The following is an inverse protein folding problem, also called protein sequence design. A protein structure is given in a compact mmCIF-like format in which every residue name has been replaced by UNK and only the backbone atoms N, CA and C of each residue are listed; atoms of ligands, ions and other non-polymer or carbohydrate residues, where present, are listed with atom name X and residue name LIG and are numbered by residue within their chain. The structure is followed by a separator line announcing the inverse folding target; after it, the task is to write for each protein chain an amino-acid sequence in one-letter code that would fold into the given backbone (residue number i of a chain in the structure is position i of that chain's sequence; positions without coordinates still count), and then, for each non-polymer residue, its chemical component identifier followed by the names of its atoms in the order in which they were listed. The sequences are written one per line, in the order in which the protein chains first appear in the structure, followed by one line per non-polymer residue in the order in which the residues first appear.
data_IF_573104368326
#
_entry.id   IF_573104368326
#
_cell.length_a   1.000
_cell.length_b   1.000
_cell.length_c   1.000
_cell.angle_alpha   90.00
_cell.angle_beta   90.00
_cell.angle_gamma   90.00
#
_symmetry.space_group_name_H-M   'P 1'
#
loop_
_entity.id
_entity.type
_entity.pdbx_description
1 polymer ?
#
# COMPACT_ATOMS: atom_id res chain seq x y z
N UNK A 1 -10.94 -9.60 -14.12
CA UNK A 1 -11.20 -9.01 -12.87
C UNK A 1 -10.40 -8.68 -11.11
N UNK A 2 -10.36 -7.36 -11.17
CA UNK A 2 -9.37 -7.49 -9.53
C UNK A 2 -10.39 -7.04 -8.55
N UNK A 3 -10.19 -8.43 -7.78
CA UNK A 3 -10.89 -8.21 -6.36
C UNK A 3 -10.82 -7.19 -5.57
N UNK A 4 -12.04 -6.10 -5.40
CA UNK A 4 -11.45 -5.28 -4.47
C UNK A 4 -11.97 -6.08 -3.00
N UNK A 5 -11.35 -5.49 -2.08
CA UNK A 5 -11.31 -5.87 -0.67
C UNK A 5 -12.91 -5.78 0.04
N UNK A 6 -13.87 -6.48 -0.71
CA UNK A 6 -15.14 -6.18 0.05
C UNK A 6 -15.19 -7.62 -0.41
N UNK A 7 -15.18 -8.78 0.86
CA UNK A 7 -15.39 -9.78 1.11
C UNK A 7 -16.66 -10.18 0.88
N UNK A 8 -17.32 -10.75 -0.39
CA UNK A 8 -18.32 -11.33 -1.04
C UNK A 8 -18.66 -12.59 0.33
N UNK A 9 -17.81 -13.17 1.26
CA UNK A 9 -18.06 -14.32 2.22
C UNK A 9 -18.54 -13.76 3.51
N UNK A 10 -18.22 -12.55 3.75
CA UNK A 10 -18.77 -11.80 5.50
C UNK A 10 -19.80 -11.00 5.17
N UNK A 11 -20.86 -10.95 5.47
CA UNK A 11 -21.87 -9.64 5.17
C UNK A 11 -21.43 -8.39 6.36
N UNK A 12 -19.89 -8.25 6.68
CA UNK A 12 -19.93 -6.98 7.65
C UNK A 12 -18.95 -5.39 6.53
N UNK A 13 -19.66 -5.31 6.66
CA UNK A 13 -19.25 -4.01 6.23
C UNK A 13 -17.53 -3.17 6.86
N UNK A 14 -16.57 -3.43 6.17
CA UNK A 14 -15.45 -2.52 6.64
C UNK A 14 -15.52 -1.12 6.46
N UNK A 15 -16.75 -0.53 6.49
CA UNK A 15 -16.65 0.76 6.68
C UNK A 15 -16.98 1.29 7.89
N UNK A 16 -17.11 0.67 8.51
CA UNK A 16 -17.72 0.86 9.92
C UNK A 16 -16.36 1.53 11.15
N UNK A 17 -16.77 2.79 11.89
CA UNK A 17 -15.38 3.28 12.32
C UNK A 17 -15.47 2.85 13.87
N UNK A 18 -15.92 2.29 14.13
CA UNK A 18 -15.04 1.37 15.33
C UNK A 18 -14.69 0.32 15.05
N UNK A 19 -14.61 -0.54 14.15
CA UNK A 19 -13.91 -1.73 13.52
C UNK A 19 -12.72 -0.91 13.04
N UNK A 20 -12.50 0.16 12.01
CA UNK A 20 -11.74 0.81 11.24
C UNK A 20 -10.65 1.34 12.53
N UNK A 21 -11.13 1.82 13.58
CA UNK A 21 -10.70 2.16 14.97
C UNK A 21 -9.74 1.30 15.89
N UNK A 22 -10.22 -0.20 15.64
CA UNK A 22 -10.05 -1.40 16.52
C UNK A 22 -8.92 -1.87 15.16
N UNK A 23 -8.76 -2.02 14.28
CA UNK A 23 -8.01 -2.35 13.55
C UNK A 23 -6.70 -1.34 13.66
N UNK A 24 -6.85 0.16 13.62
CA UNK A 24 -5.54 0.60 13.62
C UNK A 24 -5.24 0.78 15.42
N UNK A 25 -6.15 0.74 16.31
CA UNK A 25 -5.29 0.58 16.97
C UNK A 25 -4.36 -0.83 17.48
N UNK A 26 -4.69 -1.73 17.19
CA UNK A 26 -3.82 -3.14 16.83
C UNK A 26 -2.56 -2.36 16.33
N UNK A 27 -3.26 -1.91 15.14
CA UNK A 27 -1.55 -2.10 13.97
C UNK A 27 -0.77 -1.16 14.85
N UNK A 28 -1.60 -0.07 15.74
CA UNK A 28 -0.22 0.80 16.42
C UNK A 28 0.47 0.22 17.83
N UNK A 29 -0.25 -0.98 18.24
CA UNK A 29 -0.09 -1.36 19.43
C UNK A 29 1.39 -2.73 18.68
N UNK A 30 1.27 -3.55 17.51
CA UNK A 30 2.48 -3.85 17.10
C UNK A 30 3.35 -3.35 16.10
N UNK A 31 3.41 -1.93 16.07
CA UNK A 31 4.59 -1.22 16.04
C UNK A 31 5.00 -0.49 17.04
N UNK A 32 6.63 -1.45 16.91
CA UNK A 32 7.65 -0.63 17.97
C UNK A 32 7.91 0.62 18.17
N UNK A 33 7.84 1.10 17.35
CA UNK A 33 8.39 2.87 16.98
C UNK A 33 7.25 3.93 16.59
N UNK A 34 5.92 3.27 17.09
CA UNK A 34 4.66 4.53 16.47
C UNK A 34 4.01 5.88 16.97
N UNK A 35 5.25 6.47 16.32
CA UNK A 35 4.81 8.36 16.66
C UNK A 35 3.62 8.45 16.14
N UNK A 36 2.60 8.48 17.13
CA UNK A 36 0.89 8.46 17.07
C UNK A 36 0.28 7.83 15.56
N UNK A 37 1.35 7.11 15.18
CA UNK A 37 0.13 6.39 14.40
C UNK A 37 0.78 4.71 13.76
N UNK A 38 0.45 4.04 13.22
CA UNK A 38 0.93 2.88 12.95
C UNK A 38 1.86 2.94 11.85
N UNK A 39 3.11 2.07 12.50
CA UNK A 39 3.90 1.90 11.17
C UNK A 39 3.86 0.78 10.67
N UNK A 40 4.41 0.61 9.15
CA UNK A 40 4.16 -0.79 8.34
C UNK A 40 4.49 -2.08 8.31
N UNK A 41 4.92 -1.85 9.95
CA UNK A 41 4.99 -3.56 10.09
C UNK A 41 3.83 -3.75 11.31
N UNK A 42 3.88 -2.81 11.78
CA UNK A 42 2.13 -3.12 12.72
C UNK A 42 1.18 -3.48 11.46
N UNK A 43 1.10 -2.37 10.53
CA UNK A 43 -0.01 -2.81 9.45
C UNK A 43 0.01 -4.22 8.42
N UNK A 44 0.86 -4.53 8.31
CA UNK A 44 1.49 -5.68 7.48
C UNK A 44 1.11 -6.87 8.66
N UNK A 45 1.51 -6.78 9.96
CA UNK A 45 1.02 -8.22 10.87
C UNK A 45 -0.79 -7.85 11.63
N UNK A 46 -1.56 -6.69 11.44
CA UNK A 46 -2.97 -6.46 11.76
C UNK A 46 -3.49 -7.45 10.20
N UNK A 47 -3.33 -6.60 9.35
CA UNK A 47 -3.59 -7.57 8.15
C UNK A 47 -3.74 -9.10 8.35
N UNK A 48 -2.44 -9.73 8.46
CA UNK A 48 -1.71 -11.02 8.43
C UNK A 48 -3.07 -12.19 9.61
N UNK A 49 -3.14 -10.91 10.87
CA UNK A 49 -4.19 -11.82 12.11
C UNK A 49 -5.73 -11.28 11.75
N UNK A 50 -6.16 -10.43 10.82
CA UNK A 50 -7.86 -10.42 10.43
C UNK A 50 -7.79 -11.25 9.06
N UNK A 51 -6.59 -12.13 8.72
CA UNK A 51 -7.31 -13.57 8.05
C UNK A 51 -7.20 -12.90 6.36
N UNK A 52 -6.33 -11.52 6.07
CA UNK A 52 -6.16 -11.07 5.31
C UNK A 52 -4.71 -10.87 4.49
N UNK A 53 -3.93 -11.69 5.09
CA UNK A 53 -2.31 -12.22 5.07
C UNK A 53 -2.31 -13.19 4.48
N UNK A 54 -0.82 -13.67 4.61
CA UNK A 54 0.21 -12.85 4.86
C UNK A 54 0.77 -11.61 4.09
N UNK A 55 1.11 -10.72 4.52
CA UNK A 55 1.48 -9.21 4.13
C UNK A 55 3.41 -9.13 5.39
N UNK A 56 4.58 -8.82 4.06
CA UNK A 56 5.15 -8.01 3.91
C UNK A 56 5.60 -6.87 4.30
N UNK A 57 6.57 -5.98 4.91
CA UNK A 57 7.11 -5.52 4.60
C UNK A 57 8.60 -5.12 3.78
N UNK A 58 8.75 -4.39 2.59
CA UNK A 58 9.43 -4.79 1.72
C UNK A 58 9.78 -3.14 1.30
N UNK A 59 11.25 -2.96 1.50
CA UNK A 59 11.39 -2.09 0.80
C UNK A 59 12.60 -1.62 -0.69
N UNK A 60 12.07 -1.55 -1.96
CA UNK A 60 12.58 -1.78 -2.67
C UNK A 60 13.27 -0.71 -3.47
N UNK A 61 14.68 -0.34 -3.94
CA UNK A 61 15.58 0.47 -4.08
C UNK A 61 14.98 1.57 -5.67
N UNK A 62 14.31 1.01 -6.13
CA UNK A 62 13.95 1.69 -8.12
C UNK A 62 12.63 1.78 -7.62
N UNK A 63 12.41 3.09 -8.29
CA UNK A 63 10.65 3.83 -8.33
C UNK A 63 9.77 2.86 -9.01
N UNK A 64 10.18 2.10 -10.51
CA UNK A 64 9.67 1.32 -11.66
C UNK A 64 9.23 -0.25 -10.88
N UNK A 65 10.46 -0.76 -10.21
CA UNK A 65 10.69 -2.13 -9.87
C UNK A 65 9.50 -1.92 -8.77
N UNK A 66 9.50 -1.05 -8.09
CA UNK A 66 8.66 -1.12 -6.64
C UNK A 66 7.27 -0.90 -7.06
N UNK A 67 6.68 0.09 -8.50
CA UNK A 67 5.57 -0.25 -9.26
C UNK A 67 5.01 -1.49 -9.51
N UNK A 68 6.20 -2.20 -10.14
CA UNK A 68 5.83 -3.34 -10.49
C UNK A 68 5.83 -4.79 -9.81
N UNK A 69 6.73 -4.60 -8.72
CA UNK A 69 7.11 -5.21 -7.59
C UNK A 69 5.09 -5.15 -6.89
N UNK A 70 4.72 -4.30 -6.60
CA UNK A 70 3.01 -4.43 -6.17
C UNK A 70 2.44 -4.78 -7.49
N UNK A 71 2.35 -4.52 -8.43
CA UNK A 71 1.45 -4.90 -9.31
C UNK A 71 1.61 -6.42 -9.59
N UNK A 72 2.83 -7.38 -9.58
CA UNK A 72 3.47 -8.36 -9.41
C UNK A 72 2.00 -9.09 -8.51
N UNK A 73 2.45 -8.12 -7.32
CA UNK A 73 1.73 -9.36 -6.05
C UNK A 73 0.47 -9.00 -5.72
N UNK A 74 -0.62 -7.80 -6.65
CA UNK A 74 -1.85 -7.97 -6.83
C UNK A 74 -2.39 -8.64 -7.73
N UNK A 75 -1.25 -9.57 -8.97
CA UNK A 75 -1.29 -10.42 -9.84
C UNK A 75 -1.92 -11.66 -9.20
N UNK A 76 -0.54 -12.03 -8.29
CA UNK A 76 0.03 -13.49 -7.53
C UNK A 76 -1.21 -13.43 -6.59
N UNK A 77 -1.75 -12.56 -6.15
CA UNK A 77 -2.25 -12.80 -5.06
C UNK A 77 -3.90 -12.46 -4.67
N UNK A 78 -4.43 -11.41 -5.87
CA UNK A 78 -5.41 -11.28 -6.05
C UNK A 78 -5.84 -9.78 -4.81
N UNK A 79 -5.55 -9.20 -3.91
CA UNK A 79 -5.03 -8.87 -3.06
C UNK A 79 -4.53 -7.36 -3.15
N UNK A 80 -4.35 -6.37 -2.47
CA UNK A 80 -4.05 -4.96 -2.77
C UNK A 80 -3.05 -4.54 -1.86
N UNK A 81 -1.72 -3.66 -2.15
CA UNK A 81 -0.75 -3.23 -1.87
C UNK A 81 -0.62 -2.08 -1.25
N UNK A 82 -0.31 -1.97 -0.28
CA UNK A 82 0.14 -0.91 0.68
C UNK A 82 1.18 0.12 0.35
N UNK A 83 1.16 1.71 0.52
CA UNK A 83 2.26 2.31 -0.73
C UNK A 83 2.34 2.95 0.63
N UNK A 84 3.94 3.55 1.23
CA UNK A 84 4.35 4.24 1.95
C UNK A 84 4.56 5.68 1.26
N UNK A 85 3.70 7.12 1.41
CA UNK A 85 4.16 7.39 0.89
C UNK A 85 4.79 9.11 1.59
N UNK A 86 5.36 10.05 0.81
CA UNK A 86 6.12 11.06 1.37
C UNK A 86 7.00 10.98 2.42
N UNK A 87 7.74 9.46 1.83
CA UNK A 87 8.99 9.48 2.03
C UNK A 87 8.75 8.73 4.11
N UNK A 88 7.72 7.94 3.81
CA UNK A 88 7.62 7.43 5.05
C UNK A 88 6.36 7.76 6.23
N UNK A 89 6.02 8.97 5.50
CA UNK A 89 4.96 9.52 6.11
C UNK A 89 3.46 9.67 6.19
N UNK A 90 3.31 9.05 5.43
CA UNK A 90 1.49 9.02 4.97
C UNK A 90 1.62 7.66 4.11
N UNK A 91 0.01 6.84 4.31
CA UNK A 91 -0.03 5.94 3.72
C UNK A 91 -1.61 5.56 2.67
N UNK A 92 -0.49 5.33 1.50
CA UNK A 92 -2.18 4.65 0.59
C UNK A 92 -2.35 3.26 0.30
N UNK A 93 -3.39 3.06 -0.33
CA UNK A 93 -3.46 1.57 -1.06
C UNK A 93 -3.60 1.79 -2.50
N UNK A 94 -2.87 1.02 -3.04
CA UNK A 94 -3.29 0.16 -4.72
C UNK A 94 -4.20 -0.63 -4.84
N UNK A 95 -5.09 -0.62 -5.05
CA UNK A 95 -6.33 -1.36 -5.37
C UNK A 95 -5.99 -1.98 -6.71
N UNK A 96 -5.23 -1.44 -7.54
CA UNK A 96 -5.15 -2.27 -9.18
C UNK A 96 -4.05 -1.56 -10.08
N UNK A 97 -4.22 -1.59 -11.18
CA UNK A 97 -2.70 -1.48 -11.61
C UNK A 97 -3.63 -1.55 -13.54
N UNK A 98 -3.04 -0.94 -14.49
CA UNK A 98 -2.89 -1.29 -15.92
C UNK A 98 -1.58 -1.13 -16.62
N UNK A 99 -1.42 -2.14 -17.31
CA UNK A 99 -0.28 -2.57 -17.71
C UNK A 99 -0.06 -2.93 -19.26
N UNK A 100 0.99 -2.43 -19.85
CA UNK A 100 1.49 -3.38 -21.24
C UNK A 100 2.05 -4.45 -21.07
N UNK A 101 1.42 -5.74 -21.17
CA UNK A 101 2.44 -7.10 -21.10
C UNK A 101 1.83 -7.48 -19.98
N UNK A 102 1.50 -8.97 -19.81
CA UNK A 102 0.67 -9.61 -18.76
C UNK A 102 1.81 -9.77 -17.53
N UNK A 103 1.28 -9.66 -16.60
CA UNK A 103 2.38 -10.18 -15.18
C UNK A 103 2.52 -11.46 -15.34
N UNK A 104 1.83 -12.30 -15.41
CA UNK A 104 1.42 -13.64 -15.52
C UNK A 104 2.97 -14.18 -16.45
N UNK A 105 2.53 -13.81 -17.59
CA UNK A 105 3.23 -14.14 -18.66
C UNK A 105 4.60 -13.70 -18.33
N UNK A 106 5.06 -12.49 -18.73
CA UNK A 106 6.12 -12.10 -18.96
C UNK A 106 6.93 -11.11 -17.68
N UNK A 107 8.10 -11.68 -17.89
CA UNK A 107 8.48 -10.99 -16.22
C UNK A 107 8.87 -9.41 -16.33
N UNK A 108 9.55 -8.83 -17.90
CA UNK A 108 9.20 -7.78 -17.94
C UNK A 108 7.69 -7.44 -18.88
N UNK A 109 7.28 -6.17 -17.81
CA UNK A 109 5.95 -5.35 -18.34
C UNK A 109 6.06 -4.36 -17.34
N UNK A 110 4.95 -3.38 -18.65
CA UNK A 110 5.41 -1.84 -18.11
C UNK A 110 3.45 -1.72 -16.88
N UNK A 111 3.66 -0.69 -16.07
CA UNK A 111 2.90 -0.67 -15.34
C UNK A 111 2.63 1.29 -16.39
N UNK A 112 0.99 1.42 -16.82
CA UNK A 112 0.56 2.42 -17.48
C UNK A 112 -0.33 3.24 -16.51
N UNK A 113 -0.76 2.35 -15.70
CA UNK A 113 -1.57 2.78 -14.53
C UNK A 113 -1.72 2.10 -13.41
N UNK A 114 -1.89 3.35 -11.94
CA UNK A 114 -2.27 3.10 -10.65
C UNK A 114 -3.38 2.84 -9.92
N UNK A 115 -4.73 2.28 -9.81
CA UNK A 115 -5.13 2.40 -9.10
C UNK A 115 -5.23 3.16 -7.47
N UNK A 116 -5.36 3.88 -6.96
CA UNK A 116 -5.07 4.33 -5.96
C UNK A 116 -6.34 4.86 -4.94
N UNK A 117 -6.20 4.30 -3.34
CA UNK A 117 -7.07 5.07 -2.41
C UNK A 117 -6.50 5.97 -1.15
N UNK A 118 -6.56 7.09 -1.15
CA UNK A 118 -6.02 7.83 0.05
C UNK A 118 -6.99 7.95 0.52
N UNK A 119 -6.36 7.60 2.23
CA UNK A 119 -7.88 8.33 3.15
C UNK A 119 -7.92 9.89 3.70
N UNK A 120 -7.32 10.63 3.17
CA UNK A 120 -6.89 11.89 3.18
C UNK A 120 -8.09 12.71 2.23
N UNK A 121 -8.46 12.32 1.78
CA UNK A 121 -9.61 13.10 -0.04
C UNK A 121 -10.28 13.56 0.90
N UNK A 122 -10.88 14.37 0.12
CA UNK A 122 -11.13 15.28 -0.26
C UNK A 122 -9.39 16.57 -0.10
N UNK A 123 -9.15 16.14 1.07
CA UNK A 123 -8.01 16.99 0.99
C UNK A 123 -6.99 16.47 0.34
N UNK A 124 -5.46 16.73 1.06
CA UNK A 124 -3.93 16.59 0.99
C UNK A 124 -3.01 16.82 1.65
N UNK A 125 -2.23 17.18 1.15
CA UNK A 125 -0.85 17.94 1.85
C UNK A 125 -0.43 19.60 0.90
N UNK A 126 -0.11 20.31 1.92
CA UNK A 126 0.52 21.13 1.46
C UNK A 126 2.00 21.16 1.17
N UNK A 127 2.17 19.83 0.81
CA UNK A 127 3.80 20.02 0.22
C UNK A 127 3.78 19.00 -1.25
N UNK A 128 2.77 17.73 -0.67
CA UNK A 128 3.28 17.13 -1.83
C UNK A 128 1.93 17.29 -2.64
N UNK A 129 0.63 18.13 -2.61
CA UNK A 129 -0.39 18.09 -3.51
C UNK A 129 -1.50 17.77 -3.25
N UNK A 130 -2.94 17.65 -3.67
CA UNK A 130 -4.06 16.87 -3.66
C UNK A 130 -4.42 15.70 -3.07
N UNK A 131 -4.77 15.06 -2.35
CA UNK A 131 -5.30 13.45 -2.50
C UNK A 131 -6.11 13.21 -3.42
N UNK A 132 -5.57 12.09 -4.33
CA UNK A 132 -6.56 12.10 -5.37
C UNK A 132 -7.87 11.11 -5.18
N UNK A 133 -9.15 11.12 -6.02
CA UNK A 133 -10.32 10.24 -5.65
C UNK A 133 -10.35 9.15 -5.32
N UNK A 134 -11.33 9.11 -4.46
CA UNK A 134 -10.92 7.25 -4.52
C UNK A 134 -11.41 6.46 -5.80
N UNK A 135 -10.35 5.73 -5.85
CA UNK A 135 -10.12 4.66 -7.11
C UNK A 135 -9.62 5.17 -8.42
N UNK A 136 -9.20 6.62 -7.90
CA UNK A 136 -8.65 7.33 -8.84
C UNK A 136 -7.26 6.31 -9.66
N UNK A 137 -7.34 6.51 -10.94
CA UNK A 137 -6.46 5.85 -12.19
C UNK A 137 -5.36 7.11 -12.32
N UNK A 138 -4.13 6.45 -11.71
CA UNK A 138 -2.82 7.80 -11.82
C UNK A 138 -2.14 7.03 -12.75
N UNK A 139 -1.13 8.24 -13.88
CA UNK A 139 -0.18 7.54 -14.44
C UNK A 139 0.94 7.27 -13.09
N UNK A 140 2.26 6.34 -13.80
CA UNK A 140 3.54 6.18 -13.19
C UNK A 140 4.07 7.29 -12.55
N UNK A 141 4.18 8.86 -13.67
CA UNK A 141 4.51 10.24 -13.49
C UNK A 141 3.47 10.69 -12.62
N UNK A 142 2.53 10.72 -12.17
CA UNK A 142 1.71 11.34 -11.35
C UNK A 142 1.80 10.68 -9.91
N UNK A 143 1.98 9.27 -10.01
CA UNK A 143 2.00 8.45 -8.44
C UNK A 143 3.85 9.45 -8.16
N UNK A 144 4.85 9.11 -8.94
CA UNK A 144 6.11 9.90 -8.40
C UNK A 144 5.98 10.59 -7.43
N UNK A 145 5.22 11.73 -8.06
CA UNK A 145 5.39 13.14 -7.40
C UNK A 145 4.85 12.70 -5.66
N UNK A 146 4.46 11.83 -5.53
CA UNK A 146 3.70 11.89 -3.98
C UNK A 146 4.53 10.18 -3.74
N UNK A 147 4.94 9.27 -3.58
CA UNK A 147 5.66 8.38 -3.95
C UNK A 147 6.86 7.97 -4.08
N UNK A 148 7.69 8.46 -2.72
CA UNK A 148 8.78 9.33 -3.24
C UNK A 148 10.16 7.84 -2.00
N UNK A 149 11.20 8.35 -2.26
CA UNK A 149 12.05 7.26 -1.19
C UNK A 149 12.22 7.37 -0.28
N UNK A 150 12.37 7.19 0.77
CA UNK A 150 12.38 6.94 2.07
C UNK A 150 14.13 6.30 2.53
N UNK A 151 14.24 7.70 3.18
CA UNK A 151 16.03 7.47 4.09
C UNK A 151 15.59 6.27 5.13
N UNK A 152 16.45 5.80 5.82
CA UNK A 152 16.22 5.37 6.97
C UNK A 152 16.54 6.34 8.09
N UNK A 153 15.51 6.03 8.91
CA UNK A 153 14.85 6.16 10.07
C UNK A 153 14.95 5.69 11.47
N UNK A 154 14.83 6.64 12.24
CA UNK A 154 14.96 5.76 13.73
C UNK A 154 13.89 4.78 14.19
N UNK A 155 12.74 4.92 13.34
CA UNK A 155 11.49 3.41 13.86
C UNK A 155 11.83 2.53 12.22
N UNK A 156 12.59 2.82 10.95
CA UNK A 156 12.98 1.96 10.06
C UNK A 156 14.39 1.59 9.78
N UNK A 157 15.16 1.58 10.73
CA UNK A 157 16.95 1.68 10.34
C UNK A 157 16.94 0.12 10.04
N UNK A 158 16.07 -0.49 10.14
CA UNK A 158 16.52 -1.63 9.82
C UNK A 158 16.16 -2.31 8.35
N UNK A 159 15.56 -1.09 7.62
CA UNK A 159 15.23 -1.02 6.48
C UNK A 159 15.75 -0.25 5.30
N UNK A 160 16.55 -0.73 4.29
CA UNK A 160 17.46 0.55 3.71
C UNK A 160 16.07 0.88 2.76
N UNK A 161 17.20 2.00 2.42
CA UNK A 161 16.83 3.35 1.93
C UNK A 161 15.76 2.96 0.40
N UNK A 162 14.17 3.14 0.18
CA UNK A 162 13.88 2.62 -0.57
C UNK A 162 12.34 3.54 -0.73
N UNK A 163 11.66 2.88 -1.88
CA UNK A 163 10.26 2.60 -1.82
C UNK A 163 9.59 1.80 -0.89
N UNK A 164 8.86 2.12 -0.29
CA UNK A 164 8.35 1.23 0.90
C UNK A 164 7.04 0.90 0.83
N UNK A 165 6.37 -0.76 0.74
CA UNK A 165 5.55 -1.50 0.22
C UNK A 165 5.27 -2.34 1.46
N UNK A 166 3.75 -1.87 1.95
CA UNK A 166 3.54 -3.53 2.54
C UNK A 166 2.15 -4.54 1.71
N UNK A 167 3.49 -5.39 1.29
CA UNK A 167 3.00 -6.03 0.34
C UNK A 167 2.25 -7.32 0.36
N UNK A 168 1.28 -8.30 -0.02
CA UNK A 168 0.65 -9.29 0.29
C UNK A 168 1.62 -10.69 -0.74
N UNK A 169 1.93 -11.33 0.28
CA UNK A 169 2.77 -12.59 -0.60
C UNK A 169 1.74 -13.38 -0.31
N UNK A 170 2.30 -14.74 -1.70
CA UNK A 170 1.81 -16.22 -1.25
C UNK A 170 1.70 -16.83 -0.28
N UNK A 171 0.67 -17.94 0.09
CA UNK A 171 0.82 -18.34 1.56
C UNK A 171 1.13 -19.51 1.06
#
# INVERSE_FOLDING_TARGET
MAHNLIDDTGGGTWADRAQQNELWERARAHSSDSFNGANPFGWAQVLTEAGMGPYAVVSVPGYEEAVRTAARAITETGRPVGLVMWSGRHAWVMSGFESVGDPRQFPDFSVTGIRVLDPLYPYGSGQWGPSPAPNALLTPEQLATQFVVREPRRWSSGLAAGYLLVLPTAA
#
